data_IF_050477574574
#
_entry.id   IF_050477574574
#
_cell.length_a   1.000
_cell.length_b   1.000
_cell.length_c   1.000
_cell.angle_alpha   90.00
_cell.angle_beta   90.00
_cell.angle_gamma   90.00
#
_symmetry.space_group_name_H-M   'P 1'
#
loop_
_entity.id
_entity.type
_entity.pdbx_description
1 polymer ?
#
# COMPACT_ATOMS: atom_id res chain seq x y z
N UNK A 1 15.05 5.56 43.96
CA UNK A 1 13.79 4.82 43.98
C UNK A 1 12.59 5.26 43.09
N UNK A 2 12.61 4.50 41.58
CA UNK A 2 12.09 5.58 40.86
C UNK A 2 10.13 5.48 41.30
N UNK A 3 9.52 6.17 40.70
CA UNK A 3 7.71 5.49 41.29
C UNK A 3 7.48 4.23 40.18
N UNK A 4 6.57 3.57 41.13
CA UNK A 4 6.33 2.42 40.41
C UNK A 4 5.73 2.67 39.10
N UNK A 5 4.77 3.97 39.22
CA UNK A 5 3.94 4.30 38.40
C UNK A 5 4.69 4.59 37.12
N UNK A 6 6.08 5.16 36.89
CA UNK A 6 6.66 5.28 35.38
C UNK A 6 7.30 3.82 34.83
N UNK A 7 7.65 3.26 36.24
CA UNK A 7 7.79 1.49 35.53
C UNK A 7 6.69 1.28 34.83
N UNK A 8 5.53 1.07 35.31
CA UNK A 8 4.23 0.92 34.48
C UNK A 8 4.22 1.31 33.17
N UNK A 9 4.13 2.74 33.15
CA UNK A 9 4.48 3.51 32.08
C UNK A 9 5.57 3.47 30.73
N UNK A 10 6.01 2.82 31.44
CA UNK A 10 7.58 2.35 30.42
C UNK A 10 7.24 0.51 29.53
N UNK A 11 6.13 -0.01 30.65
CA UNK A 11 6.03 -1.66 30.22
C UNK A 11 4.86 -1.63 29.17
N UNK A 12 3.80 -0.47 29.34
CA UNK A 12 3.20 -0.63 28.18
C UNK A 12 3.68 -0.11 26.79
N UNK A 13 4.19 -1.13 26.02
CA UNK A 13 4.26 -1.20 25.11
C UNK A 13 2.66 -1.60 24.36
N UNK A 14 2.34 -0.96 23.48
CA UNK A 14 1.19 -1.07 23.41
C UNK A 14 1.42 -2.46 22.13
N UNK A 15 1.39 -3.87 23.21
CA UNK A 15 0.98 -5.08 22.39
C UNK A 15 -0.19 -4.55 21.55
N UNK A 16 0.46 -4.35 20.29
CA UNK A 16 -0.65 -3.02 19.52
C UNK A 16 -1.70 -3.94 19.09
N UNK A 17 -2.78 -3.90 19.90
CA UNK A 17 -4.40 -4.80 19.64
C UNK A 17 -5.30 -4.29 18.29
N UNK A 18 -4.30 -4.03 17.16
CA UNK A 18 -4.93 -4.19 15.85
C UNK A 18 -4.78 -6.04 15.59
N UNK A 19 -5.96 -5.99 14.77
CA UNK A 19 -5.67 -7.45 14.78
C UNK A 19 -4.72 -7.90 13.66
N UNK A 20 -3.77 -7.35 13.06
CA UNK A 20 -2.49 -7.90 12.85
C UNK A 20 -1.66 -7.66 13.38
N UNK A 21 -1.53 -7.32 14.60
CA UNK A 21 -0.30 -6.92 15.87
C UNK A 21 0.75 -6.33 15.27
N UNK A 22 2.20 -6.96 15.31
CA UNK A 22 3.31 -5.85 15.02
C UNK A 22 3.76 -6.13 13.61
N UNK A 23 3.10 -6.41 12.78
CA UNK A 23 2.99 -7.03 11.45
C UNK A 23 2.08 -5.98 10.63
N UNK A 24 1.20 -5.12 11.03
CA UNK A 24 0.29 -4.19 10.91
C UNK A 24 0.63 -3.67 10.04
N UNK A 25 1.70 -2.89 9.82
CA UNK A 25 2.26 -2.02 9.10
C UNK A 25 2.80 -2.59 7.60
N UNK A 26 3.77 -3.83 8.10
CA UNK A 26 3.62 -4.69 6.44
C UNK A 26 3.10 -4.99 6.02
N UNK A 27 1.66 -5.36 6.53
CA UNK A 27 0.50 -6.10 5.74
C UNK A 27 -0.18 -5.11 5.05
N UNK A 28 -0.80 -4.13 5.64
CA UNK A 28 -1.48 -2.79 5.27
C UNK A 28 -0.48 -2.03 3.86
N UNK A 29 0.80 -2.31 3.81
CA UNK A 29 1.47 -1.92 2.71
C UNK A 29 1.73 -2.54 1.56
N UNK A 30 1.82 -3.87 2.40
CA UNK A 30 1.99 -5.17 0.90
C UNK A 30 0.42 -5.20 0.25
N UNK A 31 -0.74 -5.12 1.04
CA UNK A 31 -2.11 -4.82 0.51
C UNK A 31 -2.63 -3.83 -0.50
N UNK A 32 -1.92 -2.37 -0.02
CA UNK A 32 -1.16 -1.13 -0.78
C UNK A 32 -0.70 -1.29 -1.82
N UNK A 33 -0.24 -1.92 -1.76
CA UNK A 33 1.16 -1.87 -2.97
C UNK A 33 0.31 -2.58 -4.04
N UNK A 34 0.16 -3.83 -3.64
CA UNK A 34 -0.46 -5.19 -4.36
C UNK A 34 -1.61 -4.60 -5.42
N UNK A 35 -2.23 -3.73 -4.46
CA UNK A 35 -3.78 -3.39 -5.71
C UNK A 35 -3.83 -2.06 -6.03
N UNK A 36 -2.29 -1.28 -5.98
CA UNK A 36 -2.05 -0.26 -6.77
C UNK A 36 -1.23 -1.10 -8.17
N UNK A 37 -0.62 -1.97 -7.79
CA UNK A 37 0.04 -2.35 -9.23
C UNK A 37 -1.25 -3.44 -10.02
N UNK A 38 -2.00 -4.13 -8.93
CA UNK A 38 -3.11 -5.02 -10.01
C UNK A 38 -3.90 -4.30 -10.38
N UNK A 39 -4.47 -2.68 -9.98
CA UNK A 39 -5.31 -2.04 -10.52
C UNK A 39 -4.75 -1.21 -11.81
N UNK A 40 -3.91 -0.66 -11.76
CA UNK A 40 -2.90 -0.09 -12.63
C UNK A 40 -2.77 -0.80 -14.21
N UNK A 41 -2.89 -2.37 -13.65
CA UNK A 41 -2.26 -3.46 -14.42
C UNK A 41 -3.75 -4.28 -15.49
N UNK A 42 -4.64 -3.82 -14.92
CA UNK A 42 -6.29 -4.29 -14.84
C UNK A 42 -6.75 -3.00 -15.63
N UNK A 43 -6.08 -1.96 -15.62
CA UNK A 43 -6.59 -0.93 -17.00
C UNK A 43 -6.38 -0.92 -18.18
N UNK A 44 -4.78 -1.22 -18.09
CA UNK A 44 -3.71 -1.77 -19.59
C UNK A 44 -4.40 -3.31 -19.91
N UNK A 45 -4.58 -3.57 -19.14
CA UNK A 45 -4.99 -5.25 -19.83
C UNK A 45 -6.46 -5.07 -20.56
N UNK A 46 -7.64 -4.56 -19.32
CA UNK A 46 -9.04 -3.91 -20.30
C UNK A 46 -9.08 -2.78 -20.47
N UNK A 47 -8.69 -2.02 -21.48
CA UNK A 47 -8.71 -0.46 -21.54
C UNK A 47 -10.24 -0.46 -21.33
N UNK A 48 -11.11 0.66 -21.38
CA UNK A 48 -12.21 0.80 -21.33
C UNK A 48 -12.63 1.11 -22.50
N UNK A 49 -14.17 0.46 -23.10
CA UNK A 49 -14.27 0.96 -24.62
C UNK A 49 -14.93 2.23 -24.68
N UNK A 50 -13.99 2.17 -26.31
CA UNK A 50 -14.26 3.63 -26.48
C UNK A 50 -15.28 4.50 -26.98
N UNK A 51 -16.63 3.64 -26.62
CA UNK A 51 -17.97 4.38 -26.48
C UNK A 51 -17.98 4.80 -25.23
N UNK A 52 -17.19 5.12 -24.50
CA UNK A 52 -16.87 5.77 -22.93
C UNK A 52 -16.71 7.37 -22.89
N UNK A 53 -15.75 7.41 -24.42
CA UNK A 53 -14.49 8.64 -24.39
C UNK A 53 -15.64 9.50 -25.23
N UNK A 54 -15.58 11.00 -24.06
CA UNK A 54 -16.47 11.90 -24.91
C UNK A 54 -16.12 12.74 -25.58
N UNK A 55 -16.53 13.55 -26.06
CA UNK A 55 -16.00 14.49 -27.22
C UNK A 55 -15.24 15.57 -26.22
N UNK A 56 -13.82 15.79 -26.58
CA UNK A 56 -13.05 16.38 -25.69
C UNK A 56 -11.65 15.66 -24.93
N UNK A 57 -11.97 14.55 -24.86
CA UNK A 57 -11.22 13.48 -24.34
C UNK A 57 -9.71 13.40 -24.78
N UNK A 58 -8.52 13.21 -24.10
CA UNK A 58 -7.45 13.47 -24.79
C UNK A 58 -7.06 11.95 -25.53
N UNK A 59 -6.42 12.72 -27.16
CA UNK A 59 -6.04 11.51 -28.16
C UNK A 59 -5.52 10.07 -27.44
N UNK A 60 -4.56 10.34 -25.85
CA UNK A 60 -4.15 9.12 -25.57
C UNK A 60 -4.25 9.68 -23.55
N UNK A 61 -4.88 8.70 -23.72
CA UNK A 61 -5.02 8.44 -21.62
C UNK A 61 -3.08 8.82 -21.32
N UNK A 62 -2.94 9.66 -20.40
CA UNK A 62 -1.80 9.76 -19.74
C UNK A 62 -1.04 8.68 -19.25
N UNK A 63 -0.46 7.79 -20.00
CA UNK A 63 0.27 6.30 -19.24
C UNK A 63 1.05 6.65 -18.51
N UNK A 64 2.08 7.89 -18.56
CA UNK A 64 2.82 8.09 -17.57
C UNK A 64 2.59 8.02 -16.37
N UNK A 65 1.66 8.54 -15.96
CA UNK A 65 0.79 9.08 -14.32
C UNK A 65 0.75 7.24 -13.97
N UNK A 66 0.03 6.36 -14.57
CA UNK A 66 -0.30 5.38 -14.27
C UNK A 66 0.63 4.33 -13.99
N UNK A 67 1.56 4.03 -14.94
CA UNK A 67 2.84 3.78 -14.64
C UNK A 67 4.02 4.10 -13.42
N UNK A 68 3.79 5.03 -13.32
CA UNK A 68 4.55 5.76 -12.22
C UNK A 68 3.39 5.46 -10.94
N UNK A 69 2.29 5.58 -10.83
CA UNK A 69 1.38 4.68 -9.48
C UNK A 69 2.07 3.00 -9.46
N UNK A 70 1.77 2.33 -10.74
CA UNK A 70 1.83 1.14 -10.26
C UNK A 70 3.22 0.48 -10.12
N UNK A 71 4.66 1.93 -10.44
CA UNK A 71 5.76 1.49 -9.72
C UNK A 71 5.96 2.05 -8.42
N UNK A 72 5.07 2.61 -8.00
CA UNK A 72 5.37 3.05 -6.60
C UNK A 72 4.62 2.17 -5.35
N UNK A 73 3.65 1.52 -6.41
CA UNK A 73 2.77 0.45 -5.34
C UNK A 73 3.72 -0.93 -5.75
N UNK A 74 4.62 -1.39 -6.41
CA UNK A 74 5.65 -2.41 -6.70
C UNK A 74 6.59 -1.82 -5.76
N UNK A 75 7.20 -1.16 -5.33
CA UNK A 75 8.24 -0.63 -4.88
C UNK A 75 8.14 -1.29 -3.71
N UNK A 76 6.57 -0.43 -3.06
CA UNK A 76 6.00 -0.52 -1.45
C UNK A 76 5.82 -2.23 -1.11
N UNK A 77 5.15 -2.49 -2.32
CA UNK A 77 4.71 -3.70 -2.56
C UNK A 77 6.15 -4.89 -1.92
N UNK A 78 6.94 -5.06 -2.53
CA UNK A 78 8.45 -5.37 -2.80
C UNK A 78 9.37 -5.30 -0.83
N UNK A 79 8.75 -3.90 -0.17
CA UNK A 79 9.73 -3.86 0.81
C UNK A 79 8.89 -4.74 1.84
N UNK A 80 7.73 -4.35 1.38
CA UNK A 80 6.70 -4.59 2.43
C UNK A 80 7.11 -6.37 2.96
N UNK A 81 6.52 -6.60 1.55
CA UNK A 81 7.04 -8.43 1.73
C UNK A 81 8.19 -8.82 2.41
N UNK A 82 9.17 -8.20 1.93
CA UNK A 82 11.00 -7.97 2.63
C UNK A 82 10.63 -7.87 4.11
N UNK A 83 9.71 -6.96 4.38
CA UNK A 83 9.96 -6.63 5.92
C UNK A 83 9.04 -7.91 6.55
N UNK A 84 8.24 -8.45 6.10
CA UNK A 84 7.53 -9.65 6.13
C UNK A 84 8.11 -10.97 6.24
N UNK A 85 8.96 -11.54 5.52
CA UNK A 85 10.11 -11.99 4.98
C UNK A 85 11.16 -12.61 6.46
N UNK A 86 11.64 -10.72 6.49
CA UNK A 86 12.71 -10.82 7.46
C UNK A 86 12.77 -10.32 8.86
N UNK A 87 11.23 -9.67 9.16
CA UNK A 87 11.30 -9.50 10.55
C UNK A 87 10.73 -10.76 10.88
#
# INVERSE_FOLDING_TARGET
MLPPVLAVLAQSSPDSGAFLGDDLLPYLVLALGGALVAGNLAAIFRPPPEKARKEGDLERAPIARSVVMAVVGAVAAIWALASLLTG
#
